data_IF_004088155601
#
_entry.id   IF_004088155601
#
_cell.length_a   1.000
_cell.length_b   1.000
_cell.length_c   1.000
_cell.angle_alpha   90.00
_cell.angle_beta   90.00
_cell.angle_gamma   90.00
#
_symmetry.space_group_name_H-M   'P 1'
#
loop_
_entity.id
_entity.type
_entity.pdbx_description
1 polymer ?
#
# COMPACT_ATOMS: atom_id res chain seq x y z
N UNK A 1 6.96 -8.00 7.78
CA UNK A 1 5.67 -8.71 7.79
C UNK A 1 4.88 -7.80 9.51
N UNK A 2 3.66 -7.56 9.14
CA UNK A 2 2.73 -7.40 10.16
C UNK A 2 2.60 -8.16 11.34
N UNK A 3 3.38 -7.12 12.87
CA UNK A 3 2.89 -7.68 13.77
C UNK A 3 1.79 -7.60 15.26
N UNK A 4 0.56 -6.99 14.30
CA UNK A 4 -0.48 -6.77 15.01
C UNK A 4 -1.23 -6.97 13.46
N UNK A 5 -2.70 -6.90 14.43
CA UNK A 5 -3.59 -6.97 13.61
C UNK A 5 -4.17 -5.79 12.14
N UNK A 6 -4.48 -6.71 11.05
CA UNK A 6 -4.37 -6.27 9.79
C UNK A 6 -5.47 -5.36 9.25
N UNK A 7 -5.57 -4.28 9.62
CA UNK A 7 -7.20 -3.05 9.36
C UNK A 7 -7.54 -3.11 7.70
N UNK A 8 -7.25 -2.74 7.12
CA UNK A 8 -7.30 -3.19 6.35
C UNK A 8 -6.47 -3.60 4.88
N UNK A 9 -7.34 -4.33 4.17
CA UNK A 9 -6.80 -4.92 2.94
C UNK A 9 -7.06 -4.38 0.93
N UNK A 10 -6.60 -4.07 0.00
CA UNK A 10 -7.26 -3.14 -0.83
C UNK A 10 -6.33 -4.20 -2.05
N UNK A 11 -6.94 -4.64 -3.20
CA UNK A 11 -6.35 -4.65 -4.08
C UNK A 11 -6.16 -3.96 -5.29
N UNK A 12 -5.18 -3.64 -6.05
CA UNK A 12 -4.92 -2.98 -6.95
C UNK A 12 -5.74 -3.62 -8.59
N UNK A 13 -6.69 -2.87 -8.75
CA UNK A 13 -7.55 -3.00 -10.21
C UNK A 13 -6.19 -2.73 -11.42
N UNK A 14 -5.56 -3.47 -11.37
CA UNK A 14 -4.56 -3.29 -13.33
C UNK A 14 -5.39 -4.25 -14.17
N UNK A 15 -5.93 -3.46 -14.40
CA UNK A 15 -6.60 -3.81 -15.90
C UNK A 15 -5.62 -4.45 -17.29
N UNK A 16 -4.89 -5.73 -17.50
CA UNK A 16 -4.44 -5.83 -18.46
C UNK A 16 -3.16 -6.15 -18.03
N UNK A 17 -2.11 -6.13 -16.83
CA UNK A 17 -0.92 -5.95 -16.43
C UNK A 17 -0.85 -7.13 -15.66
N UNK A 18 0.67 -8.60 -16.40
CA UNK A 18 0.81 -9.08 -15.79
C UNK A 18 1.24 -9.54 -13.97
N UNK A 19 0.92 -8.02 -13.12
CA UNK A 19 1.55 -8.11 -12.05
C UNK A 19 0.26 -8.04 -10.89
N UNK A 20 0.23 -9.04 -9.97
CA UNK A 20 -1.43 -8.70 -9.02
C UNK A 20 -0.42 -8.18 -8.15
N UNK A 21 -1.02 -6.81 -7.30
CA UNK A 21 -0.44 -5.87 -6.53
C UNK A 21 -1.81 -5.92 -5.66
N UNK A 22 -1.50 -6.04 -4.12
CA UNK A 22 -2.46 -6.00 -3.08
C UNK A 22 -1.54 -5.18 -2.02
N UNK A 23 -2.17 -4.24 -1.28
CA UNK A 23 -2.02 -3.47 -0.17
C UNK A 23 -2.32 -3.70 0.98
N UNK A 24 -1.59 -3.84 2.10
CA UNK A 24 -2.26 -4.26 3.55
C UNK A 24 -1.57 -3.40 4.26
N UNK A 25 -2.60 -2.76 5.81
CA UNK A 25 -2.44 -1.66 6.29
C UNK A 25 -2.66 -2.38 7.78
N UNK A 26 -2.14 -1.99 8.98
CA UNK A 26 -1.68 -2.92 10.11
C UNK A 26 -2.19 -1.85 11.29
N UNK A 27 -2.58 -2.37 12.50
CA UNK A 27 -2.28 -1.47 13.81
C UNK A 27 -0.71 -1.34 14.14
N UNK A 28 -0.13 -2.13 13.75
CA UNK A 28 1.19 -2.11 13.90
C UNK A 28 1.93 -0.61 12.79
N UNK A 29 1.23 0.20 12.44
CA UNK A 29 1.70 1.26 11.64
C UNK A 29 1.95 0.81 10.58
N UNK A 30 2.39 -0.19 9.95
CA UNK A 30 2.76 -0.68 8.94
C UNK A 30 2.15 -0.76 7.48
N UNK A 31 2.62 -0.75 6.43
CA UNK A 31 2.13 -0.75 5.20
C UNK A 31 2.80 -1.31 4.28
N UNK A 32 2.39 -3.14 3.67
CA UNK A 32 3.15 -4.27 3.28
C UNK A 32 2.28 -3.86 1.56
N UNK A 33 3.03 -3.77 0.68
CA UNK A 33 2.98 -4.24 -0.68
C UNK A 33 3.14 -5.21 -0.83
N UNK A 34 2.28 -6.32 -1.47
CA UNK A 34 2.51 -7.78 -1.66
C UNK A 34 2.54 -7.78 -3.35
N UNK A 35 3.28 -8.14 -4.00
CA UNK A 35 2.79 -8.19 -5.46
C UNK A 35 2.99 -10.20 -5.73
N UNK A 36 2.80 -10.21 -7.18
CA UNK A 36 2.76 -11.58 -7.06
C UNK A 36 2.40 -11.57 -9.10
N UNK A 37 3.76 -11.89 -9.51
CA UNK A 37 3.92 -12.18 -11.05
C UNK A 37 2.98 -13.19 -11.60
N UNK A 38 2.48 -13.03 -12.81
CA UNK A 38 1.52 -13.87 -13.87
C UNK A 38 1.86 -15.57 -13.31
N UNK A 39 3.20 -15.94 -13.99
CA UNK A 39 3.39 -17.23 -13.80
C UNK A 39 4.37 -17.23 -12.07
N UNK A 40 4.61 -16.56 -11.38
CA UNK A 40 4.96 -16.67 -10.20
C UNK A 40 4.22 -17.82 -8.98
N UNK A 41 4.00 -18.36 -7.96
CA UNK A 41 3.04 -18.70 -7.60
C UNK A 41 3.38 -18.07 -6.05
N UNK A 42 4.53 -17.40 -5.99
CA UNK A 42 4.57 -16.73 -4.74
C UNK A 42 3.93 -15.42 -4.30
N UNK A 43 3.86 -14.54 -3.32
CA UNK A 43 3.14 -13.34 -3.09
C UNK A 43 4.50 -13.48 -2.53
N UNK A 44 5.50 -11.71 -3.08
CA UNK A 44 6.49 -11.12 -1.98
C UNK A 44 6.07 -9.75 -1.71
N UNK A 45 6.14 -9.63 -0.23
CA UNK A 45 6.16 -9.07 0.72
C UNK A 45 6.98 -7.87 0.74
N UNK A 46 6.77 -6.11 0.30
CA UNK A 46 7.52 -5.01 0.70
C UNK A 46 6.99 -4.58 1.42
N UNK A 47 7.90 -4.05 2.63
CA UNK A 47 7.31 -2.88 3.29
C UNK A 47 7.50 -1.54 2.87
N UNK A 48 6.49 -0.75 2.49
CA UNK A 48 6.68 0.62 1.99
C UNK A 48 6.67 1.79 2.88
N UNK A 49 6.60 1.82 4.19
CA UNK A 49 6.63 2.81 4.85
C UNK A 49 6.09 2.11 6.36
N UNK A 50 6.44 3.14 7.44
CA UNK A 50 6.10 2.68 8.77
C UNK A 50 5.73 3.80 9.52
N UNK A 51 4.44 3.77 9.52
CA UNK A 51 3.84 5.77 10.01
C UNK A 51 4.16 5.58 11.71
N UNK A 52 4.05 4.75 12.33
CA UNK A 52 4.58 4.15 13.91
C UNK A 52 2.53 4.34 14.47
N UNK A 53 1.98 5.00 13.59
CA UNK A 53 0.51 5.12 13.89
C UNK A 53 -0.24 4.03 13.33
N UNK A 54 -1.80 3.60 13.86
CA UNK A 54 -2.24 2.74 13.24
C UNK A 54 -2.89 3.48 12.01
N UNK A 55 -2.69 1.97 11.29
CA UNK A 55 -3.16 2.14 9.46
C UNK A 55 -4.89 1.84 9.14
N UNK A 56 -5.62 2.77 9.19
CA UNK A 56 -7.04 2.78 8.90
C UNK A 56 -7.76 1.81 8.05
N UNK A 57 -7.77 2.77 6.53
CA UNK A 57 -8.12 2.45 5.32
C UNK A 57 -6.61 2.41 4.27
N UNK A 58 -6.54 2.00 3.27
CA UNK A 58 -6.23 2.23 2.19
C UNK A 58 -7.22 2.00 0.57
N UNK A 59 -6.57 2.76 -0.06
CA UNK A 59 -7.16 2.70 -1.61
C UNK A 59 -6.18 2.80 -2.44
N UNK A 60 -6.18 2.26 -3.19
CA UNK A 60 -6.31 2.24 -5.07
C UNK A 60 -6.73 3.31 -5.90
N UNK A 61 -5.84 3.90 -6.66
CA UNK A 61 -6.98 4.45 -7.66
C UNK A 61 -7.21 3.68 -8.92
N UNK A 62 -7.96 4.22 -9.62
CA UNK A 62 -8.51 3.23 -10.76
C UNK A 62 -7.91 3.45 -11.69
N UNK A 63 -6.44 3.94 -11.83
CA UNK A 63 -5.48 3.39 -12.53
C UNK A 63 -4.40 2.72 -11.74
N UNK A 64 -4.66 2.36 -10.62
CA UNK A 64 -3.71 1.02 -9.81
C UNK A 64 -1.96 1.72 -9.77
N UNK A 65 -1.96 2.90 -9.96
CA UNK A 65 -0.54 3.91 -9.67
C UNK A 65 -0.59 4.76 -8.73
N UNK A 66 -1.69 4.72 -7.97
CA UNK A 66 -1.71 5.73 -6.62
C UNK A 66 -2.65 4.92 -5.79
N UNK A 67 -1.38 5.15 -4.57
CA UNK A 67 -2.14 4.69 -2.95
C UNK A 67 -2.68 5.69 -2.42
N UNK A 68 -3.88 5.92 -1.78
CA UNK A 68 -3.92 6.61 -0.68
C UNK A 68 -4.41 5.72 1.03
N UNK A 69 -3.14 6.12 1.91
CA UNK A 69 -3.28 5.74 2.89
C UNK A 69 -3.89 6.80 3.92
N UNK A 70 -4.85 6.43 4.74
CA UNK A 70 -5.15 6.95 6.08
C UNK A 70 -4.58 6.52 7.35
N UNK A 71 -3.66 7.15 7.51
CA UNK A 71 -2.99 7.04 9.32
C UNK A 71 -3.11 7.35 10.36
N UNK A 72 -3.40 7.37 11.47
CA UNK A 72 -3.10 7.75 12.96
C UNK A 72 -4.47 8.63 12.53
N UNK A 73 -4.81 10.12 13.45
CA UNK A 73 -5.63 10.83 13.46
C UNK A 73 -5.56 12.39 12.15
N UNK A 74 -6.61 12.06 11.44
CA UNK A 74 -6.69 13.50 10.08
C UNK A 74 -5.80 13.35 8.81
N UNK A 75 -5.14 12.42 8.71
CA UNK A 75 -3.78 12.11 7.88
C UNK A 75 -4.25 11.26 6.78
N UNK A 76 -4.19 11.84 5.28
CA UNK A 76 -4.01 11.23 4.46
C UNK A 76 -2.85 11.27 3.68
N UNK A 77 -1.95 10.11 3.16
CA UNK A 77 -0.58 10.19 2.47
C UNK A 77 -1.38 9.55 0.80
N UNK A 78 -0.20 10.17 -0.04
CA UNK A 78 -0.65 9.48 -1.55
C UNK A 78 0.99 9.15 -1.81
N UNK A 79 0.72 7.80 -1.88
CA UNK A 79 1.87 6.87 -2.51
C UNK A 79 1.75 7.13 -3.71
N UNK A 80 2.72 6.40 -4.57
CA UNK A 80 3.02 6.26 -5.73
C UNK A 80 4.38 5.56 -5.97
N UNK A 81 4.22 4.62 -6.94
CA UNK A 81 5.01 3.70 -7.08
C UNK A 81 5.99 4.11 -8.67
N UNK A 82 7.49 4.28 -8.13
CA UNK A 82 8.56 4.84 -9.08
C UNK A 82 8.75 3.93 -10.20
N UNK A 83 9.30 4.47 -11.37
CA UNK A 83 9.70 3.50 -12.20
C UNK A 83 10.68 2.34 -11.98
N UNK A 84 11.61 2.80 -10.67
CA UNK A 84 12.43 1.68 -9.66
C UNK A 84 11.90 1.19 -9.10
N UNK A 85 10.35 0.99 -9.11
CA UNK A 85 9.74 0.12 -7.84
C UNK A 85 9.95 0.63 -6.43
N UNK A 86 10.45 1.68 -6.19
CA UNK A 86 10.46 2.04 -4.63
C UNK A 86 9.08 2.97 -5.20
N UNK A 87 8.60 2.52 -3.66
CA UNK A 87 7.26 3.58 -3.52
C UNK A 87 7.77 5.21 -3.02
N UNK A 88 7.27 6.19 -2.97
CA UNK A 88 7.41 7.57 -2.88
C UNK A 88 6.26 8.02 -2.10
N UNK A 89 6.10 9.04 -1.14
CA UNK A 89 5.49 9.76 -0.59
C UNK A 89 4.52 10.93 -1.50
N UNK A 90 3.84 10.67 -2.52
CA UNK A 90 3.49 12.22 -3.49
C UNK A 90 2.82 13.48 -2.67
N UNK A 91 2.18 13.14 -1.52
CA UNK A 91 1.48 14.28 -1.01
C UNK A 91 0.97 13.81 0.25
N UNK A 92 0.95 14.70 1.38
CA UNK A 92 1.03 14.71 2.73
C UNK A 92 -0.22 15.71 2.97
N UNK A 93 -1.74 15.40 3.27
CA UNK A 93 -2.04 16.36 3.65
C UNK A 93 -2.45 16.79 5.25
N UNK A 94 -1.36 17.76 5.71
CA UNK A 94 -1.52 18.77 6.74
C UNK A 94 -2.58 19.29 6.94
N UNK A 95 -3.37 19.33 7.83
CA UNK A 95 -4.55 20.55 8.13
C UNK A 95 -3.80 21.55 8.81
#
# INVERSE_FOLDING_TARGET
MHTDWVRHVACALVLGLAKSTIASGSQDGKVVIWTKEKDGDKWEGKLIHDFGLPVWRISWSLTGNILSIAAGENNINLWKEGSDGQWEEVMKNEE
#
